data_IF_841069228776
#
_entry.id   IF_841069228776
#
_cell.length_a   1.000
_cell.length_b   1.000
_cell.length_c   1.000
_cell.angle_alpha   90.00
_cell.angle_beta   90.00
_cell.angle_gamma   90.00
#
_symmetry.space_group_name_H-M   'P 1'
#
loop_
_entity.id
_entity.type
_entity.pdbx_description
1 polymer ?
#
# COMPACT_ATOMS: atom_id res chain seq x y z
N UNK A 1 16.79 -9.39 13.35
CA UNK A 1 17.44 -8.45 13.72
C UNK A 1 18.08 -8.71 15.08
N UNK A 2 17.52 -9.27 16.24
CA UNK A 2 18.22 -9.97 17.22
C UNK A 2 18.84 -11.26 16.82
N UNK A 3 18.30 -12.06 16.00
CA UNK A 3 18.98 -13.21 15.55
C UNK A 3 20.31 -13.13 14.53
N UNK A 4 20.63 -11.73 14.04
CA UNK A 4 21.95 -11.57 13.07
C UNK A 4 22.66 -11.35 14.32
N UNK A 5 22.94 -10.96 15.36
CA UNK A 5 24.06 -10.20 16.59
C UNK A 5 24.60 -12.15 17.08
N UNK A 6 24.23 -12.89 17.25
CA UNK A 6 24.57 -13.68 17.75
C UNK A 6 24.81 -14.19 19.14
N UNK A 7 23.43 -13.08 19.71
CA UNK A 7 24.00 -13.25 20.82
C UNK A 7 23.23 -14.26 21.51
N UNK A 8 23.99 -14.61 23.22
CA UNK A 8 23.43 -15.59 23.93
C UNK A 8 21.82 -15.46 24.40
N UNK A 9 21.40 -14.36 24.52
CA UNK A 9 19.90 -14.33 24.45
C UNK A 9 19.05 -14.35 23.86
N UNK A 10 19.81 -14.87 21.79
CA UNK A 10 18.80 -15.31 21.07
C UNK A 10 18.84 -17.19 20.88
N UNK A 11 19.90 -17.35 21.84
CA UNK A 11 20.06 -19.06 22.15
C UNK A 11 18.66 -19.33 23.26
N UNK A 12 18.40 -18.49 23.82
CA UNK A 12 17.74 -19.17 25.26
C UNK A 12 15.86 -18.14 25.23
N UNK A 13 15.83 -17.99 24.24
CA UNK A 13 14.72 -17.30 23.63
C UNK A 13 13.75 -18.47 22.49
N UNK A 14 13.13 -19.22 22.53
CA UNK A 14 12.28 -19.87 21.39
C UNK A 14 12.15 -18.80 20.24
N UNK A 15 12.37 -19.57 19.23
CA UNK A 15 12.87 -18.17 17.80
C UNK A 15 11.19 -17.92 17.41
N UNK A 16 10.06 -18.70 17.87
CA UNK A 16 8.79 -18.20 17.41
C UNK A 16 8.29 -16.43 17.80
N UNK A 17 9.19 -16.72 19.09
CA UNK A 17 9.01 -15.32 20.40
C UNK A 17 9.58 -14.27 19.53
N UNK A 18 11.13 -14.23 19.38
CA UNK A 18 11.47 -12.98 18.73
C UNK A 18 10.85 -12.95 17.37
N UNK A 19 10.45 -14.03 16.33
CA UNK A 19 9.75 -13.19 15.28
C UNK A 19 9.02 -12.13 15.31
N UNK A 20 7.79 -13.21 16.62
CA UNK A 20 6.69 -11.79 16.95
C UNK A 20 6.85 -11.32 17.65
N UNK A 21 8.01 -10.73 18.06
CA UNK A 21 8.62 -9.52 18.71
C UNK A 21 9.01 -8.52 17.42
N UNK A 22 10.11 -9.19 16.63
CA UNK A 22 10.48 -8.51 15.54
C UNK A 22 9.29 -7.91 15.01
N UNK A 23 8.01 -8.45 14.57
CA UNK A 23 7.30 -8.32 13.71
C UNK A 23 6.24 -7.05 14.79
N UNK A 24 6.22 -7.21 15.70
CA UNK A 24 5.36 -6.36 16.74
C UNK A 24 6.06 -4.75 16.65
N UNK A 25 7.71 -4.74 16.72
CA UNK A 25 8.31 -3.45 16.32
C UNK A 25 8.32 -2.78 15.04
N UNK A 26 8.45 -4.06 13.84
CA UNK A 26 8.17 -3.76 12.78
C UNK A 26 6.49 -2.53 12.72
N UNK A 27 5.72 -3.53 12.88
CA UNK A 27 4.61 -2.76 13.27
C UNK A 27 4.13 -2.07 13.74
N UNK A 28 4.83 -1.47 14.79
CA UNK A 28 4.97 -0.04 15.83
C UNK A 28 5.77 0.86 14.60
N UNK A 29 7.15 0.55 14.13
CA UNK A 29 7.48 1.15 13.06
C UNK A 29 6.82 2.11 11.92
N UNK A 30 6.43 0.91 11.02
CA UNK A 30 5.44 1.33 10.34
C UNK A 30 4.09 1.95 10.72
N UNK A 31 3.11 1.67 11.89
CA UNK A 31 2.33 2.49 12.15
C UNK A 31 2.87 4.01 12.00
N UNK A 32 3.84 4.41 12.96
CA UNK A 32 4.49 5.62 13.42
C UNK A 32 4.79 6.33 12.02
N UNK A 33 5.76 5.82 10.97
CA UNK A 33 6.53 6.42 10.31
C UNK A 33 5.39 6.70 8.93
N UNK A 34 4.59 5.23 8.57
CA UNK A 34 4.21 5.66 6.33
C UNK A 34 3.27 7.09 7.17
N UNK A 35 2.09 7.29 7.61
CA UNK A 35 1.36 8.66 7.62
C UNK A 35 2.50 9.76 7.75
N UNK A 36 3.71 10.12 8.42
CA UNK A 36 4.07 10.78 8.62
C UNK A 36 5.29 11.15 7.11
N UNK A 37 5.54 10.67 6.77
CA UNK A 37 6.36 9.84 5.53
C UNK A 37 5.12 10.57 4.39
N UNK A 38 4.14 10.40 4.33
CA UNK A 38 3.20 10.93 2.95
C UNK A 38 2.85 12.36 3.36
N UNK A 39 2.56 12.11 4.58
CA UNK A 39 2.05 13.79 4.96
C UNK A 39 3.45 14.43 4.62
N UNK A 40 4.74 14.11 5.08
CA UNK A 40 5.69 15.08 4.98
C UNK A 40 6.04 15.48 3.29
N UNK A 41 5.63 14.42 2.10
CA UNK A 41 5.49 14.77 0.68
C UNK A 41 4.61 16.08 0.69
N UNK A 42 3.52 15.50 0.76
CA UNK A 42 2.22 16.38 0.57
C UNK A 42 2.29 18.01 1.02
N UNK A 43 3.44 18.08 2.54
CA UNK A 43 3.85 19.57 2.84
C UNK A 43 4.37 20.19 2.16
N UNK A 44 5.60 19.79 1.35
CA UNK A 44 6.16 20.58 0.11
C UNK A 44 5.31 20.88 -1.06
N UNK A 45 4.49 20.96 -0.76
CA UNK A 45 3.25 21.69 -1.75
C UNK A 45 2.66 22.58 -1.40
N UNK A 46 2.57 24.04 -1.71
CA UNK A 46 1.25 25.09 -1.26
C UNK A 46 0.59 25.23 -2.07
N UNK A 47 -0.37 26.13 -2.01
CA UNK A 47 -0.94 27.22 -3.62
C UNK A 47 -0.54 27.25 -4.67
N UNK A 48 0.34 27.78 -4.27
CA UNK A 48 1.75 27.80 -5.61
C UNK A 48 2.04 26.91 -6.84
N UNK A 49 2.09 25.83 -5.82
CA UNK A 49 2.62 24.43 -7.14
C UNK A 49 1.41 23.55 -6.69
N UNK A 50 -0.34 23.41 -6.05
CA UNK A 50 -0.85 22.62 -5.58
C UNK A 50 -1.68 21.79 -7.16
N UNK A 51 -1.19 22.66 -8.40
CA UNK A 51 -1.58 21.56 -9.70
C UNK A 51 -0.32 20.39 -9.83
N UNK A 52 0.57 20.29 -8.99
CA UNK A 52 1.26 19.30 -8.88
C UNK A 52 0.98 18.00 -8.18
N UNK A 53 0.55 18.66 -6.96
CA UNK A 53 -0.10 17.31 -5.91
C UNK A 53 -0.38 15.90 -6.36
N UNK A 54 -1.41 16.04 -7.09
CA UNK A 54 -1.89 14.93 -7.75
C UNK A 54 -0.62 14.00 -8.43
N UNK A 55 0.32 14.50 -9.22
CA UNK A 55 1.08 13.97 -10.03
C UNK A 55 2.07 13.53 -9.09
N UNK A 56 2.18 14.35 -8.13
CA UNK A 56 3.18 14.14 -6.59
C UNK A 56 3.25 12.47 -5.95
N UNK A 57 1.56 12.37 -5.52
CA UNK A 57 1.48 11.41 -4.76
C UNK A 57 1.44 9.79 -6.03
N UNK A 58 1.06 10.58 -7.49
CA UNK A 58 0.95 9.66 -8.13
C UNK A 58 2.72 8.65 -8.37
N UNK A 59 3.77 9.94 -7.65
CA UNK A 59 5.50 9.12 -8.18
C UNK A 59 5.28 8.70 -7.03
N UNK A 60 5.22 9.01 -5.84
CA UNK A 60 5.47 8.61 -4.51
C UNK A 60 5.00 7.21 -4.59
N UNK A 61 3.51 6.97 -5.08
CA UNK A 61 2.59 5.48 -5.09
C UNK A 61 3.96 4.61 -6.18
N UNK A 62 4.50 5.28 -7.34
CA UNK A 62 5.22 4.48 -8.23
C UNK A 62 6.78 4.00 -7.22
N UNK A 63 7.33 5.04 -6.11
CA UNK A 63 8.39 4.62 -5.95
C UNK A 63 8.42 3.58 -4.88
N UNK A 64 6.82 3.39 -4.40
CA UNK A 64 6.65 1.99 -3.43
C UNK A 64 6.26 0.89 -4.15
N UNK A 65 5.73 1.10 -5.43
CA UNK A 65 6.00 -0.07 -6.15
C UNK A 65 6.89 -0.57 -6.69
N UNK A 66 8.09 0.45 -7.09
CA UNK A 66 9.19 0.07 -7.54
C UNK A 66 10.40 -0.51 -6.59
N UNK A 67 10.21 -0.12 -5.07
CA UNK A 67 10.56 -0.73 -4.02
C UNK A 67 9.93 -2.53 -4.05
N UNK A 68 8.40 -2.64 -4.02
CA UNK A 68 7.82 -3.79 -3.86
C UNK A 68 8.21 -4.94 -4.89
N UNK A 69 8.20 -4.65 -5.87
CA UNK A 69 8.65 -4.82 -7.27
C UNK A 69 10.01 -5.68 -7.36
N UNK A 70 11.42 -4.87 -6.69
CA UNK A 70 12.82 -5.12 -6.26
C UNK A 70 12.23 -6.38 -5.18
N UNK A 71 11.98 -5.91 -4.10
CA UNK A 71 11.35 -6.97 -2.93
C UNK A 71 11.21 -8.20 -3.46
N UNK A 72 10.29 -7.99 -4.05
CA UNK A 72 9.61 -9.48 -4.51
C UNK A 72 10.18 -10.78 -5.44
N UNK A 73 10.76 -9.92 -5.98
CA UNK A 73 11.89 -10.71 -6.84
C UNK A 73 13.33 -11.22 -5.85
N UNK A 74 13.75 -10.21 -5.12
CA UNK A 74 14.85 -10.66 -4.69
C UNK A 74 14.97 -11.24 -3.20
N UNK A 75 13.83 -11.19 -2.36
CA UNK A 75 13.89 -12.14 -1.51
C UNK A 75 13.89 -13.14 -1.23
N UNK A 76 12.72 -13.82 -2.19
CA UNK A 76 12.56 -15.46 -2.42
C UNK A 76 14.14 -15.62 -2.82
N UNK A 77 14.50 -15.27 -4.16
CA UNK A 77 16.28 -15.70 -4.29
C UNK A 77 17.13 -15.72 -3.43
N UNK A 78 16.90 -15.08 -1.96
CA UNK A 78 18.22 -14.60 -1.12
C UNK A 78 17.72 -15.85 0.07
N UNK A 79 16.21 -16.12 -0.19
CA UNK A 79 16.22 -17.27 0.93
C UNK A 79 16.28 -18.71 0.05
N UNK A 80 16.09 -19.04 -1.63
CA UNK A 80 16.21 -20.33 -1.55
C UNK A 80 16.67 -20.05 -3.75
N UNK A 81 17.95 -19.77 -3.58
CA UNK A 81 18.30 -19.65 -5.32
C UNK A 81 18.27 -20.60 -6.37
N UNK A 82 17.53 -22.07 -5.67
CA UNK A 82 17.63 -22.84 -6.91
C UNK A 82 15.98 -23.16 -6.91
N UNK A 83 15.38 -22.69 -6.30
CA UNK A 83 13.62 -22.39 -6.60
C UNK A 83 13.33 -21.39 -7.25
N UNK A 84 14.06 -19.94 -7.06
CA UNK A 84 14.09 -18.65 -8.10
C UNK A 84 14.27 -18.71 -9.39
N UNK A 85 13.81 -19.10 -10.16
CA UNK A 85 14.01 -18.53 -12.00
C UNK A 85 14.93 -17.19 -12.25
N UNK A 86 15.46 -16.15 -11.25
CA UNK A 86 16.56 -15.44 -11.33
C UNK A 86 17.70 -16.47 -11.97
N UNK A 87 17.91 -18.00 -11.33
CA UNK A 87 19.25 -19.13 -11.73
C UNK A 87 19.38 -18.65 -13.00
N UNK A 88 18.45 -18.82 -13.80
CA UNK A 88 18.85 -18.73 -15.56
C UNK A 88 19.30 -17.27 -16.20
N UNK A 89 18.77 -16.20 -15.25
CA UNK A 89 19.37 -15.14 -16.06
C UNK A 89 21.05 -14.84 -15.06
N UNK A 90 20.71 -15.40 -14.40
CA UNK A 90 22.51 -15.25 -13.64
C UNK A 90 23.58 -15.97 -14.14
N UNK A 91 23.22 -16.94 -14.38
CA UNK A 91 24.00 -17.76 -15.38
C UNK A 91 24.30 -17.21 -16.77
N UNK A 92 23.67 -16.26 -17.10
CA UNK A 92 24.47 -15.79 -18.15
C UNK A 92 24.98 -14.62 -17.51
N UNK A 93 25.74 -14.14 -16.43
CA UNK A 93 26.46 -12.99 -15.88
C UNK A 93 27.49 -13.70 -16.13
N UNK A 94 28.66 -12.45 -15.86
CA UNK A 94 29.96 -13.14 -15.65
C UNK A 94 30.28 -13.64 -14.72
N UNK A 95 31.10 -15.23 -14.73
CA UNK A 95 31.55 -16.01 -14.14
C UNK A 95 31.41 -15.26 -13.02
N UNK A 96 32.98 -14.26 -12.11
CA UNK A 96 32.87 -13.44 -11.48
C UNK A 96 31.69 -13.14 -10.51
N UNK A 97 30.33 -12.21 -11.25
CA UNK A 97 29.52 -12.27 -10.80
C UNK A 97 28.61 -13.39 -9.85
N UNK A 98 28.58 -14.07 -10.96
CA UNK A 98 28.01 -15.38 -10.79
C UNK A 98 28.21 -15.91 -9.60
N UNK A 99 29.80 -16.24 -9.84
CA UNK A 99 30.65 -16.95 -8.18
C UNK A 99 30.32 -15.98 -6.88
N UNK A 100 29.91 -15.08 -6.90
CA UNK A 100 29.43 -13.85 -5.69
C UNK A 100 27.92 -14.09 -5.28
N UNK A 101 27.44 -14.29 -6.66
CA UNK A 101 25.72 -14.46 -6.44
C UNK A 101 24.84 -15.63 -5.85
N UNK A 102 26.47 -16.55 -6.17
CA UNK A 102 25.77 -17.79 -5.40
C UNK A 102 26.48 -18.67 -3.99
N UNK A 103 27.28 -17.60 -3.86
CA UNK A 103 27.70 -17.74 -2.58
C UNK A 103 27.09 -18.28 -1.14
N UNK A 104 27.13 -19.09 -0.99
CA UNK A 104 25.89 -19.82 0.17
C UNK A 104 25.82 -18.70 1.63
N UNK A 105 26.73 -17.87 1.45
CA UNK A 105 26.77 -16.93 2.66
C UNK A 105 26.23 -15.83 2.06
N UNK A 106 25.57 -15.34 1.12
CA UNK A 106 24.29 -14.30 0.45
C UNK A 106 23.10 -14.99 0.81
N UNK A 107 22.75 -16.53 0.57
CA UNK A 107 21.86 -17.04 0.63
C UNK A 107 21.13 -17.51 1.51
N UNK A 108 20.82 -16.35 2.72
CA UNK A 108 20.49 -17.23 4.32
C UNK A 108 19.01 -16.08 4.85
N UNK A 109 18.35 -16.90 5.52
CA UNK A 109 17.44 -16.03 5.76
C UNK A 109 17.77 -15.06 6.93
N UNK A 110 19.50 -14.56 7.35
CA UNK A 110 19.83 -13.41 7.74
C UNK A 110 19.98 -12.17 7.26
N UNK A 111 20.60 -13.07 5.86
CA UNK A 111 20.37 -11.72 4.65
C UNK A 111 19.07 -11.01 4.36
N UNK A 112 18.31 -12.35 3.93
CA UNK A 112 17.06 -11.75 3.73
C UNK A 112 16.07 -11.06 4.40
N UNK A 113 16.08 -11.00 5.58
CA UNK A 113 15.90 -10.21 6.71
C UNK A 113 16.72 -9.20 7.28
N UNK A 114 17.52 -9.43 7.22
CA UNK A 114 18.44 -8.37 7.23
C UNK A 114 18.86 -6.94 5.97
N UNK A 115 18.67 -7.38 5.00
CA UNK A 115 18.64 -6.53 3.92
C UNK A 115 17.72 -5.53 3.68
N UNK A 116 16.41 -5.53 4.38
CA UNK A 116 15.33 -4.18 4.55
C UNK A 116 15.84 -3.46 5.45
N UNK A 117 16.53 -4.18 6.61
CA UNK A 117 17.05 -3.00 7.28
C UNK A 117 18.21 -2.26 7.01
N UNK A 118 19.16 -2.90 6.13
CA UNK A 118 20.01 -1.90 5.91
C UNK A 118 19.17 -0.58 4.91
N UNK A 119 18.41 -0.84 3.85
CA UNK A 119 18.03 -0.31 3.24
C UNK A 119 17.39 0.72 3.63
N UNK A 120 16.72 0.35 4.99
CA UNK A 120 16.18 1.42 5.85
C UNK A 120 16.73 2.49 6.67
N UNK A 121 17.90 1.96 6.99
CA UNK A 121 19.09 2.38 7.53
C UNK A 121 19.78 3.40 6.52
N UNK A 122 19.94 3.32 5.30
CA UNK A 122 20.48 4.01 4.00
C UNK A 122 19.50 5.28 4.22
N UNK A 123 17.52 4.99 4.18
CA UNK A 123 16.55 5.71 3.29
C UNK A 123 16.81 7.28 5.32
N UNK A 124 17.19 6.11 6.19
CA UNK A 124 17.12 7.03 7.21
C UNK A 124 18.32 7.91 7.18
N UNK A 125 19.48 7.77 6.74
CA UNK A 125 20.43 8.86 6.48
C UNK A 125 20.05 10.15 5.89
N UNK A 126 19.51 9.35 4.12
CA UNK A 126 19.24 10.26 3.13
C UNK A 126 17.95 11.31 3.65
N UNK A 127 17.02 10.79 4.34
CA UNK A 127 16.28 12.03 4.69
C UNK A 127 16.54 12.85 5.71
N UNK A 128 18.00 12.13 6.53
CA UNK A 128 18.41 13.42 8.22
C UNK A 128 19.39 14.45 7.27
N UNK A 129 19.78 13.54 5.91
CA UNK A 129 20.53 14.43 5.05
C UNK A 129 19.99 15.73 4.61
N UNK A 130 19.03 15.49 4.03
CA UNK A 130 17.87 16.54 3.40
C UNK A 130 16.92 17.21 4.65
N UNK A 131 16.99 16.80 5.77
CA UNK A 131 16.23 17.82 6.75
C UNK A 131 16.67 19.03 6.78
N UNK A 132 17.48 20.12 6.06
CA UNK A 132 17.28 21.25 6.15
C UNK A 132 16.91 22.11 4.90
N UNK A 133 16.39 21.06 3.93
CA UNK A 133 15.54 21.57 2.43
C UNK A 133 14.21 21.67 2.78
N UNK A 134 13.50 20.49 3.73
CA UNK A 134 12.52 20.06 3.52
C UNK A 134 11.74 21.61 4.43
N UNK A 135 10.43 21.44 4.20
CA UNK A 135 9.51 22.45 4.59
C UNK A 135 8.87 21.73 5.88
N UNK A 136 9.33 22.70 7.03
CA UNK A 136 9.02 21.74 8.66
C UNK A 136 7.68 22.46 9.23
N UNK A 137 6.73 21.55 9.48
CA UNK A 137 5.96 22.10 10.51
C UNK A 137 6.08 22.11 11.98
N UNK A 138 5.86 23.13 12.81
CA UNK A 138 6.54 22.74 13.76
C UNK A 138 5.71 22.11 15.00
N UNK A 139 5.69 20.95 15.55
CA UNK A 139 5.15 20.17 16.12
C UNK A 139 4.23 20.69 17.18
N UNK A 140 2.72 20.90 17.26
CA UNK A 140 1.91 21.01 17.96
C UNK A 140 1.96 20.33 19.71
N UNK A 141 2.03 21.33 20.65
CA UNK A 141 2.29 20.44 21.98
C UNK A 141 1.03 18.87 22.11
N UNK A 142 1.03 18.48 23.22
CA UNK A 142 0.32 16.98 22.87
C UNK A 142 -1.19 17.37 23.26
N UNK A 143 -0.99 18.26 24.51
CA UNK A 143 -2.21 19.19 25.30
C UNK A 143 -2.92 19.97 24.19
N UNK A 144 -2.58 20.76 23.12
CA UNK A 144 -3.24 21.33 22.02
C UNK A 144 -3.25 20.33 21.52
N UNK A 145 -2.60 19.27 20.63
CA UNK A 145 -3.41 17.95 19.94
C UNK A 145 -4.19 17.70 20.57
N UNK A 146 -4.51 17.17 21.41
CA UNK A 146 -5.30 16.73 22.00
C UNK A 146 -6.46 17.49 22.22
N UNK A 147 -6.60 18.50 22.34
CA UNK A 147 -7.69 19.27 22.50
C UNK A 147 -8.39 20.17 20.64
N UNK A 148 -7.22 20.06 19.65
CA UNK A 148 -8.10 19.86 18.97
C UNK A 148 -8.87 19.03 18.14
N UNK A 149 -8.31 17.82 18.26
CA UNK A 149 -8.89 16.02 17.97
C UNK A 149 -10.22 16.61 18.85
N UNK A 150 -10.61 16.97 19.98
CA UNK A 150 -11.62 16.86 20.65
C UNK A 150 -12.55 18.16 20.26
N UNK A 151 -11.90 18.47 19.66
CA UNK A 151 -13.08 19.97 19.36
C UNK A 151 -13.99 19.39 18.28
N UNK A 152 -15.11 20.02 18.74
CA UNK A 152 -16.46 19.66 17.96
C UNK A 152 -16.12 19.34 16.10
N UNK A 153 -16.07 20.55 15.69
CA UNK A 153 -15.69 20.81 14.65
C UNK A 153 -14.59 20.19 13.91
N UNK A 154 -13.68 19.96 14.44
CA UNK A 154 -12.23 18.94 13.82
C UNK A 154 -13.50 17.60 13.83
N UNK A 155 -14.02 16.75 15.27
CA UNK A 155 -15.25 15.44 15.16
C UNK A 155 -15.63 15.88 13.69
N UNK A 156 -16.27 16.60 13.51
CA UNK A 156 -17.36 16.57 12.25
C UNK A 156 -16.43 16.59 11.32
N UNK A 157 -15.19 17.28 10.78
CA UNK A 157 -14.35 17.06 9.77
C UNK A 157 -13.59 15.26 9.82
N UNK A 158 -13.65 14.77 10.65
CA UNK A 158 -13.09 13.39 11.31
C UNK A 158 -14.07 12.64 10.55
N UNK A 159 -14.84 13.02 11.13
CA UNK A 159 -16.09 12.07 10.41
C UNK A 159 -16.73 12.28 9.30
N UNK A 160 -16.53 13.24 8.78
CA UNK A 160 -16.78 13.40 7.15
C UNK A 160 -15.66 12.75 6.38
N UNK A 161 -14.48 12.56 6.73
CA UNK A 161 -13.64 12.21 6.06
C UNK A 161 -13.40 10.43 6.14
N UNK A 162 -13.96 10.23 7.87
CA UNK A 162 -14.55 8.55 7.77
C UNK A 162 -15.45 8.11 6.42
N UNK A 163 -16.54 8.69 5.90
CA UNK A 163 -17.53 8.34 5.35
C UNK A 163 -17.09 7.67 4.00
N UNK A 164 -16.46 7.84 3.46
CA UNK A 164 -15.73 6.66 1.91
C UNK A 164 -14.77 5.54 2.51
N UNK A 165 -14.53 5.53 3.51
CA UNK A 165 -13.43 4.75 4.32
C UNK A 165 -14.03 3.48 4.43
N UNK A 166 -15.63 2.66 4.79
CA UNK A 166 -15.62 1.69 4.71
C UNK A 166 -15.94 0.91 3.46
N UNK A 167 -16.37 2.25 2.29
CA UNK A 167 -16.38 1.43 0.78
C UNK A 167 -14.99 0.97 0.67
N UNK A 168 -13.86 2.09 0.80
CA UNK A 168 -12.65 1.98 0.57
C UNK A 168 -11.88 0.66 1.34
N UNK A 169 -12.43 0.24 2.09
CA UNK A 169 -11.75 -1.13 2.96
C UNK A 169 -12.06 -2.38 2.38
N UNK A 170 -13.84 -1.80 1.53
CA UNK A 170 -13.95 -3.70 0.27
C UNK A 170 -12.99 -3.30 0.23
N UNK A 171 -12.54 -2.71 -0.93
CA UNK A 171 -11.57 -2.46 -2.07
C UNK A 171 -10.24 -3.11 -1.23
N UNK A 172 -9.43 -2.65 -0.25
CA UNK A 172 -8.74 -3.36 0.43
C UNK A 172 -8.97 -4.85 0.70
N UNK A 173 -10.03 -5.44 1.30
CA UNK A 173 -10.41 -6.56 1.22
C UNK A 173 -10.19 -7.67 0.20
N UNK A 174 -10.84 -7.11 -1.22
CA UNK A 174 -10.56 -7.83 -1.80
C UNK A 174 -8.95 -7.79 -2.72
N UNK A 175 -8.51 -6.61 -2.43
CA UNK A 175 -7.19 -6.78 -3.37
C UNK A 175 -6.22 -7.21 -2.59
N UNK A 176 -6.28 -7.41 -0.84
CA UNK A 176 -5.45 -7.94 -0.03
C UNK A 176 -5.88 -9.79 -0.75
N UNK A 177 -6.25 -10.22 -1.50
CA UNK A 177 -6.94 -11.69 -1.29
C UNK A 177 -5.62 -12.08 -2.77
N UNK A 178 -5.57 -11.19 -3.26
CA UNK A 178 -4.32 -11.24 -4.36
C UNK A 178 -2.75 -12.23 -3.96
N UNK A 179 -2.32 -12.22 -2.05
CA UNK A 179 -1.78 -12.56 -1.11
C UNK A 179 -1.99 -14.03 -0.73
N UNK A 180 -3.18 -14.26 -0.93
CA UNK A 180 -3.68 -15.66 -0.14
C UNK A 180 -4.77 -16.39 -1.24
N UNK A 181 -5.58 -16.13 -1.21
CA UNK A 181 -6.76 -16.94 -1.86
C UNK A 181 -6.51 -16.90 -3.81
N UNK A 182 -5.67 -16.20 -4.59
CA UNK A 182 -5.54 -15.78 -5.69
C UNK A 182 -3.80 -16.74 -5.45
N UNK A 183 -3.10 -17.05 -5.17
CA UNK A 183 -2.27 -18.14 -4.59
C UNK A 183 -2.53 -19.44 -4.18
N UNK A 184 -3.60 -19.67 -4.03
CA UNK A 184 -3.77 -21.27 -3.76
C UNK A 184 -5.35 -21.52 -5.10
N UNK A 185 -5.19 -20.52 -5.54
CA UNK A 185 -6.29 -21.00 -6.91
C UNK A 185 -5.04 -21.18 -8.26
N UNK A 186 -3.74 -20.27 -8.03
CA UNK A 186 -2.98 -20.51 -9.20
C UNK A 186 -2.30 -21.89 -9.11
N UNK A 187 -2.06 -22.34 -7.64
CA UNK A 187 -1.65 -23.91 -7.74
C UNK A 187 -2.35 -24.65 -8.49
N UNK A 188 -4.08 -24.35 -9.08
CA UNK A 188 -5.04 -25.55 -9.48
C UNK A 188 -4.76 -25.14 -10.88
N UNK A 189 -3.93 -23.72 -11.64
CA UNK A 189 -3.73 -23.90 -13.11
C UNK A 189 -2.13 -24.49 -13.90
N UNK A 190 -2.62 -23.89 -15.11
CA UNK A 190 -1.20 -24.27 -16.09
C UNK A 190 -0.31 -23.20 -15.89
N UNK A 191 0.85 -23.25 -15.02
CA UNK A 191 1.66 -22.09 -14.49
C UNK A 191 2.46 -21.36 -15.64
N UNK A 192 2.72 -22.57 -16.49
CA UNK A 192 3.90 -22.84 -17.83
C UNK A 192 3.35 -21.23 -18.42
N UNK A 193 3.97 -20.39 -18.84
CA UNK A 193 3.96 -18.87 -19.29
C UNK A 193 5.12 -18.63 -19.96
N UNK A 194 5.45 -18.41 -21.06
CA UNK A 194 6.90 -18.43 -21.78
C UNK A 194 7.76 -19.12 -21.71
N UNK A 195 7.12 -20.39 -21.57
CA UNK A 195 8.18 -21.70 -21.34
C UNK A 195 8.90 -21.83 -19.82
N UNK A 196 8.45 -20.85 -19.23
CA UNK A 196 8.76 -21.25 -17.84
C UNK A 196 7.37 -21.79 -16.55
N UNK A 197 7.86 -22.51 -16.19
CA UNK A 197 7.21 -22.83 -15.13
C UNK A 197 7.39 -21.33 -13.62
N UNK A 198 6.11 -20.73 -13.57
CA UNK A 198 6.42 -19.78 -12.74
C UNK A 198 5.56 -20.81 -11.29
N UNK A 199 6.32 -20.15 -10.21
CA UNK A 199 5.67 -20.62 -8.90
C UNK A 199 4.33 -19.76 -8.44
N UNK A 200 3.00 -20.00 -7.63
CA UNK A 200 1.74 -19.40 -7.54
C UNK A 200 2.20 -18.29 -6.67
N UNK A 201 3.07 -18.15 -6.21
CA UNK A 201 3.57 -16.87 -5.18
C UNK A 201 4.23 -15.58 -6.34
N UNK A 202 5.00 -16.46 -7.25
CA UNK A 202 5.82 -15.39 -8.41
C UNK A 202 5.02 -14.33 -9.24
N UNK A 203 3.62 -14.84 -9.28
CA UNK A 203 2.26 -14.33 -9.84
C UNK A 203 2.37 -13.08 -9.50
N UNK A 204 2.35 -12.89 -8.21
CA UNK A 204 1.82 -11.11 -8.07
C UNK A 204 3.12 -10.37 -8.53
N UNK A 205 4.09 -10.85 -8.36
CA UNK A 205 5.48 -9.44 -9.25
C UNK A 205 4.43 -8.67 -10.68
N UNK A 206 3.03 -9.49 -11.00
CA UNK A 206 3.01 -9.05 -12.54
C UNK A 206 2.13 -7.61 -11.60
N UNK A 207 1.45 -7.66 -10.51
CA UNK A 207 0.82 -6.28 -10.00
C UNK A 207 1.87 -5.36 -9.78
N UNK A 208 3.14 -5.13 -9.42
CA UNK A 208 3.94 -3.85 -9.54
C UNK A 208 4.28 -3.41 -10.39
N UNK A 209 4.20 -4.83 -11.26
CA UNK A 209 4.70 -4.75 -12.83
C UNK A 209 3.88 -3.81 -13.89
N UNK A 210 2.59 -3.80 -13.33
CA UNK A 210 1.48 -3.12 -14.51
C UNK A 210 1.37 -1.73 -13.25
N UNK A 211 1.37 -1.58 -11.94
CA UNK A 211 1.37 -0.50 -11.30
C UNK A 211 2.33 0.68 -12.11
N UNK A 212 3.66 -0.19 -12.22
CA UNK A 212 4.73 0.78 -12.62
C UNK A 212 4.44 1.25 -14.17
N UNK A 213 3.56 0.47 -15.08
CA UNK A 213 3.41 0.93 -16.54
C UNK A 213 1.98 1.65 -16.29
N UNK A 214 0.96 1.50 -15.43
CA UNK A 214 -0.30 1.69 -15.49
C UNK A 214 -0.03 3.38 -14.90
N UNK A 215 0.58 3.58 -13.76
CA UNK A 215 0.61 4.79 -13.17
C UNK A 215 0.81 6.08 -14.21
N UNK A 216 1.78 5.96 -14.95
CA UNK A 216 1.75 6.80 -15.61
C UNK A 216 1.16 7.02 -16.99
N UNK A 217 0.72 5.73 -17.72
CA UNK A 217 0.05 5.71 -18.91
C UNK A 217 -1.51 6.65 -18.06
N UNK A 218 -1.35 6.53 -17.00
CA UNK A 218 -2.75 7.01 -16.83
C UNK A 218 -2.95 8.30 -16.30
N UNK A 219 -1.81 8.59 -15.52
CA UNK A 219 -1.63 10.25 -15.40
C UNK A 219 -1.05 10.98 -16.36
N UNK A 220 -0.92 11.09 -17.57
CA UNK A 220 -0.49 11.38 -18.75
C UNK A 220 -1.53 10.87 -19.67
N UNK A 221 -2.11 9.84 -20.13
CA UNK A 221 -2.68 9.81 -20.86
C UNK A 221 -4.49 9.72 -20.99
N UNK A 222 -4.40 8.67 -19.89
CA UNK A 222 -6.21 8.31 -19.41
C UNK A 222 -6.67 9.54 -18.40
N UNK A 223 -6.31 9.82 -17.75
CA UNK A 223 -6.95 10.88 -16.91
C UNK A 223 -7.02 12.29 -17.91
N UNK A 224 -6.07 12.40 -18.74
CA UNK A 224 -6.90 14.05 -19.59
C UNK A 224 -7.50 14.16 -20.73
N UNK A 225 -7.42 12.27 -21.20
CA UNK A 225 -8.52 11.89 -22.18
C UNK A 225 -9.79 12.08 -21.40
N UNK A 226 -9.74 11.56 -20.36
CA UNK A 226 -11.28 11.37 -19.82
C UNK A 226 -11.85 12.45 -19.47
N UNK A 227 -11.05 13.52 -19.07
CA UNK A 227 -11.20 14.99 -18.77
C UNK A 227 -11.88 16.06 -19.58
N UNK A 228 -11.53 15.64 -21.40
CA UNK A 228 -12.19 16.42 -22.30
C UNK A 228 -13.90 16.17 -21.68
N UNK A 229 -13.96 14.80 -21.41
CA UNK A 229 -15.62 14.40 -21.74
C UNK A 229 -16.40 14.41 -19.82
N UNK A 230 -15.71 14.38 -18.54
CA UNK A 230 -15.99 14.25 -17.90
C UNK A 230 -14.94 14.44 -16.72
N UNK A 231 -15.59 15.48 -15.87
CA UNK A 231 -14.56 16.07 -14.67
C UNK A 231 -13.99 15.31 -13.45
N UNK A 232 -12.76 14.51 -13.88
CA UNK A 232 -12.34 13.84 -12.60
C UNK A 232 -12.37 13.86 -11.53
N UNK A 233 -13.01 14.03 -10.56
CA UNK A 233 -12.83 14.01 -8.91
C UNK A 233 -12.28 12.63 -8.55
N UNK A 234 -11.58 13.49 -7.25
CA UNK A 234 -11.15 11.88 -6.71
C UNK A 234 -11.94 10.61 -6.39
N UNK A 235 -12.91 11.52 -5.58
CA UNK A 235 -14.25 10.30 -5.25
C UNK A 235 -14.95 9.52 -6.88
N UNK A 236 -14.54 10.48 -7.92
CA UNK A 236 -15.45 9.54 -9.19
C UNK A 236 -14.09 8.40 -9.56
N UNK A 237 -13.16 8.69 -9.33
CA UNK A 237 -11.69 7.85 -9.71
C UNK A 237 -11.67 6.75 -8.89
N UNK A 238 -12.00 6.92 -7.77
CA UNK A 238 -12.25 5.53 -6.39
C UNK A 238 -13.22 4.77 -7.17
N UNK A 239 -14.84 5.68 -7.06
CA UNK A 239 -15.76 5.17 -7.67
C UNK A 239 -15.34 3.82 -8.77
N UNK A 240 -14.88 4.61 -10.07
CA UNK A 240 -14.47 3.90 -10.96
C UNK A 240 -13.72 2.91 -10.19
N UNK A 241 -12.60 3.03 -9.91
CA UNK A 241 -11.84 1.82 -9.34
C UNK A 241 -12.84 0.88 -8.67
N UNK A 242 -13.57 0.60 -7.53
CA UNK A 242 -14.32 -0.23 -7.08
C UNK A 242 -15.08 -1.11 -8.34
N UNK A 243 -15.50 -0.46 -9.45
CA UNK A 243 -16.24 -1.17 -10.04
C UNK A 243 -15.33 -1.86 -10.92
N UNK A 244 -14.31 -1.51 -11.40
CA UNK A 244 -13.13 -2.03 -11.77
C UNK A 244 -12.66 -3.06 -11.27
N UNK A 245 -12.02 -3.16 -10.17
CA UNK A 245 -11.99 -4.27 -8.53
C UNK A 245 -13.34 -5.19 -8.96
N UNK A 246 -14.44 -4.84 -9.06
CA UNK A 246 -15.74 -5.90 -9.11
C UNK A 246 -15.08 -6.57 -10.29
N UNK A 247 -14.93 -6.51 -11.50
CA UNK A 247 -14.70 -6.73 -13.10
C UNK A 247 -13.38 -8.14 -12.81
N UNK A 248 -12.23 -7.09 -12.00
CA UNK A 248 -11.67 -8.24 -11.66
C UNK A 248 -11.83 -9.69 -11.02
N UNK A 249 -12.47 -9.52 -9.92
CA UNK A 249 -12.83 -10.63 -9.06
C UNK A 249 -13.76 -11.31 -9.79
N UNK A 250 -14.76 -10.84 -10.85
CA UNK A 250 -15.56 -11.49 -11.62
C UNK A 250 -14.92 -12.48 -12.49
N UNK A 251 -13.91 -12.22 -13.26
CA UNK A 251 -13.05 -12.93 -13.90
C UNK A 251 -12.20 -13.96 -13.01
N UNK A 252 -12.05 -13.85 -11.99
CA UNK A 252 -11.41 -14.91 -11.01
C UNK A 252 -12.11 -15.59 -10.54
N UNK A 253 -13.61 -15.22 -10.57
CA UNK A 253 -14.84 -16.39 -10.13
C UNK A 253 -14.80 -17.14 -11.04
N UNK A 254 -15.05 -16.70 -12.78
CA UNK A 254 -14.66 -17.23 -13.75
C UNK A 254 -13.76 -18.46 -14.00
N UNK A 255 -12.18 -18.00 -13.66
CA UNK A 255 -11.20 -18.83 -13.87
C UNK A 255 -11.64 -20.19 -13.02
N UNK A 256 -12.36 -19.81 -11.43
CA UNK A 256 -12.09 -20.79 -10.60
C UNK A 256 -13.58 -21.24 -10.77
N UNK A 257 -14.65 -21.39 -11.61
CA UNK A 257 -15.79 -22.06 -12.24
C UNK A 257 -15.09 -23.42 -12.98
N UNK A 258 -13.94 -22.99 -13.69
CA UNK A 258 -13.09 -23.93 -14.95
C UNK A 258 -12.89 -24.91 -13.84
N UNK A 259 -11.61 -24.55 -13.11
CA UNK A 259 -11.20 -25.26 -12.05
C UNK A 259 -12.04 -26.33 -11.25
N UNK A 260 -13.30 -25.57 -10.73
CA UNK A 260 -14.28 -26.51 -9.95
C UNK A 260 -14.56 -27.86 -11.18
N UNK A 261 -14.85 -27.20 -12.42
CA UNK A 261 -15.30 -28.29 -13.08
C UNK A 261 -13.94 -29.07 -13.68
N UNK A 262 -12.84 -29.53 -12.91
CA UNK A 262 -11.77 -30.36 -13.17
C UNK A 262 -10.65 -29.62 -14.55
N UNK A 263 -10.75 -28.92 -14.82
CA UNK A 263 -10.18 -28.15 -15.44
C UNK A 263 -9.07 -27.62 -15.23
N UNK A 264 -7.67 -27.35 -15.70
CA UNK A 264 -6.28 -26.48 -15.78
C UNK A 264 -6.24 -25.32 -16.46
N UNK A 265 -7.07 -24.41 -16.33
CA UNK A 265 -7.03 -23.31 -17.17
C UNK A 265 -5.29 -22.42 -17.19
N UNK A 266 -5.12 -21.83 -18.32
CA UNK A 266 -3.76 -21.27 -17.99
C UNK A 266 -4.04 -19.99 -17.19
N UNK A 267 -2.92 -19.72 -16.92
CA UNK A 267 -2.07 -19.05 -15.28
C UNK A 267 -2.40 -16.89 -16.34
N UNK A 268 -2.01 -17.07 -17.87
CA UNK A 268 -2.70 -15.99 -18.18
C UNK A 268 -3.96 -15.59 -18.36
N UNK A 269 -5.12 -15.95 -17.68
CA UNK A 269 -6.28 -15.57 -17.41
C UNK A 269 -5.88 -14.80 -15.55
N UNK A 270 -5.37 -15.28 -15.39
CA UNK A 270 -4.82 -14.75 -13.66
C UNK A 270 -4.30 -13.45 -13.81
N UNK A 271 -3.64 -13.45 -15.10
CA UNK A 271 -2.28 -12.52 -15.51
C UNK A 271 -3.31 -11.12 -15.40
N UNK A 272 -4.46 -11.47 -16.39
CA UNK A 272 -5.45 -10.31 -16.80
C UNK A 272 -6.66 -10.11 -15.72
N UNK A 273 -6.70 -10.75 -14.80
CA UNK A 273 -7.20 -10.69 -13.74
C UNK A 273 -6.59 -9.64 -12.75
N UNK A 274 -5.10 -9.83 -12.68
CA UNK A 274 -4.08 -9.10 -12.40
C UNK A 274 -4.24 -7.66 -12.90
N UNK A 275 -4.44 -7.40 -14.51
CA UNK A 275 -4.39 -6.48 -15.65
C UNK A 275 -5.31 -5.15 -14.67
N UNK A 276 -6.46 -5.90 -14.70
CA UNK A 276 -7.55 -5.24 -14.44
C UNK A 276 -8.20 -4.85 -12.82
N UNK A 277 -7.25 -6.06 -12.03
CA UNK A 277 -7.05 -5.47 -10.34
C UNK A 277 -6.51 -4.00 -10.29
N UNK A 278 -4.99 -3.76 -10.92
CA UNK A 278 -3.91 -3.07 -11.16
C UNK A 278 -4.58 -1.72 -11.51
N UNK A 279 -5.61 -2.22 -12.83
CA UNK A 279 -6.03 -0.21 -12.88
C UNK A 279 -7.16 -0.18 -12.23
N UNK A 280 -7.56 -0.78 -11.35
CA UNK A 280 -8.55 -0.56 -10.11
C UNK A 280 -7.60 0.11 -8.98
N UNK A 281 -6.66 -0.32 -8.45
CA UNK A 281 -5.92 0.00 -7.59
C UNK A 281 -5.00 1.49 -8.02
N UNK A 282 -5.27 1.19 -9.35
CA UNK A 282 -4.29 3.13 -9.75
C UNK A 282 -5.61 4.24 -9.75
N UNK A 283 -6.41 3.33 -9.61
CA UNK A 283 -7.47 4.75 -9.54
C UNK A 283 -7.99 5.00 -7.98
N UNK A 284 -7.95 3.61 -7.52
CA UNK A 284 -8.17 4.04 -5.83
C UNK A 284 -7.38 4.25 -4.71
N UNK A 285 -5.90 3.66 -5.30
CA UNK A 285 -4.83 3.83 -3.77
C UNK A 285 -4.13 4.87 -3.75
N UNK A 286 -3.51 5.86 -5.30
CA UNK A 286 -2.80 7.44 -5.09
C UNK A 286 -4.08 8.31 -4.68
N UNK A 287 -5.47 7.78 -5.47
CA UNK A 287 -6.25 9.08 -5.63
C UNK A 287 -6.72 8.98 -3.51
N UNK A 288 -6.88 8.16 -2.96
CA UNK A 288 -7.02 7.90 -1.79
C UNK A 288 -6.14 8.72 -0.80
N UNK A 289 -4.91 8.28 -1.33
CA UNK A 289 -3.71 8.93 -0.83
C UNK A 289 -3.94 10.31 -0.33
N UNK A 290 -3.73 11.06 -1.91
CA UNK A 290 -3.88 12.35 -2.20
C UNK A 290 -5.55 13.13 -1.27
N UNK A 291 -6.54 12.10 -1.39
CA UNK A 291 -7.98 12.54 -1.08
C UNK A 291 -7.68 12.90 0.27
N UNK A 292 -6.83 11.99 1.00
CA UNK A 292 -6.96 12.00 2.35
C UNK A 292 -6.01 13.30 3.03
N UNK A 293 -4.77 13.84 2.28
CA UNK A 293 -3.62 14.68 2.32
C UNK A 293 -4.54 15.83 2.28
N UNK A 294 -5.45 16.03 1.57
CA UNK A 294 -6.16 17.37 0.89
C UNK A 294 -7.30 17.88 1.63
N UNK A 295 -8.18 16.64 2.72
CA UNK A 295 -9.25 16.54 3.36
C UNK A 295 -8.88 17.47 4.58
N UNK A 296 -7.65 17.38 5.33
CA UNK A 296 -7.13 17.50 6.57
C UNK A 296 -7.13 19.13 7.17
N UNK A 297 -7.17 19.45 8.17
CA UNK A 297 -6.31 20.37 8.33
C UNK A 297 -4.97 20.34 8.39
N UNK A 298 -4.18 21.30 8.59
CA UNK A 298 -2.56 21.14 8.56
C UNK A 298 -2.24 20.45 9.70
N UNK A 299 -2.39 21.51 10.99
CA UNK A 299 -1.84 20.42 12.28
C UNK A 299 -2.61 18.83 12.47
N UNK A 300 -3.35 18.52 12.10
CA UNK A 300 -4.24 16.82 11.75
C UNK A 300 -3.82 16.12 10.40
N UNK A 301 -2.73 16.78 9.75
CA UNK A 301 -2.68 16.04 8.52
C UNK A 301 -2.03 14.60 8.54
N UNK A 302 -1.32 14.31 9.37
CA UNK A 302 -0.72 13.06 10.04
C UNK A 302 -1.71 12.16 10.60
N UNK A 303 -2.56 12.73 11.27
CA UNK A 303 -3.95 11.76 11.64
C UNK A 303 -4.65 11.68 10.54
N UNK A 304 -4.68 12.38 9.93
CA UNK A 304 -5.87 11.71 8.87
C UNK A 304 -5.26 10.51 7.74
N UNK A 305 -4.11 11.08 7.32
CA UNK A 305 -3.52 10.04 6.63
C UNK A 305 -3.43 9.07 7.25
N UNK A 306 -3.66 8.70 8.75
CA UNK A 306 -3.82 7.74 9.54
C UNK A 306 -5.25 6.54 8.99
N UNK A 307 -6.22 7.23 8.14
CA UNK A 307 -7.17 7.05 7.71
C UNK A 307 -7.43 5.82 6.43
N UNK A 308 -6.12 6.42 5.61
CA UNK A 308 -5.77 5.42 4.71
C UNK A 308 -5.30 3.95 5.30
N UNK A 309 -4.48 3.97 6.24
CA UNK A 309 -3.77 2.87 6.91
C UNK A 309 -5.02 2.14 7.60
N UNK A 310 -6.08 2.68 8.39
CA UNK A 310 -7.33 2.12 8.84
C UNK A 310 -8.19 1.15 7.83
N UNK A 311 -8.25 1.94 6.31
CA UNK A 311 -9.08 1.83 5.64
C UNK A 311 -8.08 0.01 5.01
N UNK A 312 -7.15 -0.28 5.29
CA UNK A 312 -6.55 -1.31 4.52
C UNK A 312 -6.74 -2.39 5.87
N UNK A 313 -6.74 -1.87 7.53
CA UNK A 313 -6.99 -2.67 8.12
C UNK A 313 -8.42 -3.06 8.49
N UNK A 314 -9.25 -2.59 7.86
CA UNK A 314 -10.86 -2.78 7.89
C UNK A 314 -10.67 -3.75 6.93
N UNK A 315 -10.48 -3.75 6.11
CA UNK A 315 -10.54 -4.53 4.89
C UNK A 315 -9.99 -5.85 5.09
N UNK A 316 -8.61 -5.78 5.90
CA UNK A 316 -8.38 -7.52 6.44
C UNK A 316 -9.29 -7.73 7.53
N UNK A 317 -9.66 -7.28 8.28
CA UNK A 317 -10.62 -7.40 9.20
C UNK A 317 -11.92 -8.00 9.07
N UNK A 318 -12.35 -7.30 7.71
CA UNK A 318 -13.40 -7.79 6.94
C UNK A 318 -13.46 -9.13 6.19
N UNK A 319 -12.34 -9.40 5.30
CA UNK A 319 -12.02 -10.29 5.32
C UNK A 319 -11.39 -11.61 6.13
N UNK A 320 -10.73 -11.38 7.17
CA UNK A 320 -10.92 -12.64 8.52
C UNK A 320 -12.07 -12.78 9.04
N UNK A 321 -13.20 -12.12 9.30
CA UNK A 321 -14.35 -12.05 9.42
C UNK A 321 -15.32 -13.00 8.71
N UNK A 322 -15.28 -12.91 7.53
CA UNK A 322 -15.62 -13.25 6.50
C UNK A 322 -15.28 -14.92 6.45
N UNK A 323 -13.96 -15.42 6.40
CA UNK A 323 -13.04 -16.79 6.55
C UNK A 323 -13.26 -17.50 7.64
N UNK A 324 -13.87 -16.44 9.04
CA UNK A 324 -14.04 -17.35 10.34
C UNK A 324 -15.62 -18.08 10.24
N UNK A 325 -16.54 -16.59 9.60
CA UNK A 325 -18.08 -17.20 9.89
C UNK A 325 -18.36 -17.99 8.41
N UNK A 326 -17.48 -18.09 7.72
CA UNK A 326 -18.29 -19.28 6.02
C UNK A 326 -17.65 -21.03 7.02
N UNK A 327 -16.66 -20.76 7.62
CA UNK A 327 -15.98 -22.20 8.52
C UNK A 327 -17.18 -22.47 9.08
N UNK A 328 -17.57 -24.34 9.32
CA UNK A 328 -18.16 -24.64 9.88
C UNK A 328 -17.39 -25.81 11.08
N UNK A 329 -18.53 -26.07 12.07
CA UNK A 329 -17.18 -26.81 12.92
C UNK A 329 -16.98 -28.04 12.91
N UNK A 330 -17.14 -28.34 11.57
CA UNK A 330 -16.77 -29.75 11.13
C UNK A 330 -15.51 -29.56 10.39
N UNK A 331 -15.52 -28.48 10.21
CA UNK A 331 -13.95 -28.36 9.07
C UNK A 331 -14.28 -27.65 7.67
N UNK A 332 -15.69 -28.24 7.43
CA UNK A 332 -16.43 -27.56 5.95
C UNK A 332 -16.18 -26.22 5.98
N UNK A 333 -16.36 -25.71 4.69
CA UNK A 333 -16.61 -24.22 4.05
C UNK A 333 -17.94 -23.70 3.36
N UNK A 334 -18.67 -23.36 3.85
CA UNK A 334 -19.77 -22.64 3.44
C UNK A 334 -19.85 -22.20 1.78
N UNK A 335 -18.79 -21.12 1.32
CA UNK A 335 -18.86 -20.52 0.39
C UNK A 335 -17.17 -21.61 -0.07
N UNK A 336 -17.26 -22.25 -1.09
CA UNK A 336 -16.42 -23.02 -1.50
C UNK A 336 -16.02 -23.00 -3.30
N UNK A 337 -15.05 -22.66 -3.86
CA UNK A 337 -14.35 -22.18 -5.11
C UNK A 337 -14.77 -21.48 -5.33
N UNK A 338 -15.67 -21.33 -6.73
CA UNK A 338 -16.19 -20.05 -7.61
C UNK A 338 -17.09 -19.15 -6.89
N UNK A 339 -17.96 -19.60 -5.65
CA UNK A 339 -18.91 -18.82 -4.67
C UNK A 339 -18.19 -18.17 -3.97
N UNK A 340 -16.92 -18.64 -3.26
CA UNK A 340 -16.22 -17.55 -2.40
C UNK A 340 -15.93 -16.10 -3.27
N UNK A 341 -15.18 -16.57 -4.44
CA UNK A 341 -14.91 -15.53 -5.48
C UNK A 341 -16.18 -14.17 -5.56
N UNK A 342 -17.35 -15.05 -6.30
CA UNK A 342 -18.31 -14.49 -6.66
C UNK A 342 -19.56 -13.69 -5.20
N UNK A 343 -19.24 -14.07 -4.01
CA UNK A 343 -19.17 -13.54 -2.95
C UNK A 343 -18.98 -12.41 -2.96
N UNK A 344 -17.30 -12.39 -2.69
CA UNK A 344 -16.70 -10.31 -3.25
C UNK A 344 -17.22 -9.85 -4.23
N UNK A 345 -17.49 -10.13 -5.56
CA UNK A 345 -18.05 -9.66 -6.56
C UNK A 345 -19.39 -9.20 -6.17
N UNK A 346 -20.32 -9.99 -5.80
CA UNK A 346 -21.37 -8.82 -5.21
C UNK A 346 -21.53 -8.05 -4.07
N UNK A 347 -20.23 -8.31 -2.80
CA UNK A 347 -20.06 -7.42 -2.21
C UNK A 347 -19.24 -6.05 -2.51
N UNK A 348 -18.36 -6.22 -3.71
CA UNK A 348 -17.89 -5.22 -4.46
C UNK A 348 -18.82 -4.23 -4.77
N UNK A 349 -19.72 -5.57 -6.15
CA UNK A 349 -20.63 -4.11 -7.11
C UNK A 349 -21.59 -3.63 -5.91
N UNK A 350 -22.03 -3.92 -4.96
CA UNK A 350 -22.96 -3.26 -3.81
C UNK A 350 -22.01 -2.11 -3.71
N UNK A 351 -20.99 -2.14 -3.27
CA UNK A 351 -20.23 -1.38 -2.24
C UNK A 351 -20.06 -0.02 -3.19
N UNK A 352 -19.78 -0.44 -4.84
CA UNK A 352 -19.68 0.84 -5.54
C UNK A 352 -20.66 1.06 -6.13
N UNK A 353 -21.37 0.65 -6.32
CA UNK A 353 -23.14 1.28 -6.11
C UNK A 353 -23.47 2.20 -5.81
N UNK A 354 -23.39 1.80 -3.79
CA UNK A 354 -23.15 2.56 -2.88
C UNK A 354 -23.16 3.66 -2.37
N UNK A 355 -21.26 3.71 -3.06
CA UNK A 355 -20.61 4.66 -3.46
C UNK A 355 -21.21 5.46 -4.36
N UNK A 356 -21.36 5.46 -5.33
CA UNK A 356 -21.78 6.31 -6.55
C UNK A 356 -23.24 7.09 -6.13
N UNK A 357 -24.17 6.38 -5.18
CA UNK A 357 -25.21 7.39 -4.99
C UNK A 357 -24.83 7.80 -3.38
N UNK A 358 -23.98 7.66 -2.43
CA UNK A 358 -23.36 8.40 -1.29
C UNK A 358 -22.42 9.12 -1.83
N UNK A 359 -21.36 9.17 -3.00
CA UNK A 359 -20.63 10.79 -3.22
C UNK A 359 -21.29 11.80 -3.89
N UNK A 360 -22.67 12.08 -4.29
CA UNK A 360 -23.01 13.32 -4.69
C UNK A 360 -23.14 14.62 -3.69
N UNK A 361 -23.22 13.36 -2.53
CA UNK A 361 -24.11 14.02 -1.28
C UNK A 361 -22.68 14.62 -0.14
N UNK A 362 -21.46 14.11 -0.69
CA UNK A 362 -19.97 14.35 0.01
C UNK A 362 -20.10 15.84 -0.08
N UNK A 363 -19.71 16.20 0.81
CA UNK A 363 -19.44 17.89 1.10
C UNK A 363 -17.54 18.18 1.70
N UNK A 364 -16.62 17.55 1.05
CA UNK A 364 -15.58 17.79 0.73
C UNK A 364 -15.01 18.98 1.24
N UNK A 365 -13.82 19.28 2.15
CA UNK A 365 -13.66 20.87 2.11
C UNK A 365 -11.79 20.47 1.69
N UNK A 366 -11.35 21.27 1.07
CA UNK A 366 -9.76 20.85 0.68
C UNK A 366 -8.98 22.38 1.64
N UNK A 367 -8.18 21.77 2.02
CA UNK A 367 -7.22 22.11 3.39
C UNK A 367 -6.15 22.31 2.76
N UNK A 368 -5.53 23.10 1.42
CA UNK A 368 -4.27 23.37 1.66
C UNK A 368 -3.25 24.11 2.81
N UNK A 369 -1.64 23.71 2.70
CA UNK A 369 -0.77 24.81 2.78
C UNK A 369 -0.71 26.39 2.28
N UNK A 370 -1.31 27.10 3.43
CA UNK A 370 -0.64 28.84 3.37
C UNK A 370 0.74 28.84 3.48
N UNK A 371 1.44 29.22 2.81
CA UNK A 371 3.00 29.13 2.71
C UNK A 371 3.51 30.46 3.66
N UNK A 372 2.51 31.44 3.70
CA UNK A 372 2.78 32.73 4.42
C UNK A 372 2.19 32.57 6.06
N UNK A 373 1.11 31.88 6.43
CA UNK A 373 1.34 31.40 7.46
C UNK A 373 2.22 30.53 8.37
N UNK A 374 2.77 29.71 7.37
CA UNK A 374 3.44 28.37 8.01
C UNK A 374 4.93 29.48 8.41
N UNK A 375 5.22 30.87 7.44
CA UNK A 375 6.63 31.69 8.02
C UNK A 375 6.20 32.74 9.43
N UNK A 376 5.00 33.02 9.17
CA UNK A 376 4.46 33.22 10.66
C UNK A 376 4.26 32.43 11.65
N UNK A 377 4.65 31.57 11.76
CA UNK A 377 4.11 30.13 13.01
C UNK A 377 5.73 30.16 12.89
N UNK A 378 6.53 29.68 12.26
CA UNK A 378 7.93 29.65 12.71
C UNK A 378 8.62 30.85 12.35
N UNK A 379 8.48 31.72 12.86
CA UNK A 379 9.34 32.75 13.37
C UNK A 379 9.37 32.83 14.79
N UNK A 380 10.41 32.61 15.57
CA UNK A 380 11.15 31.77 16.68
C UNK A 380 10.30 33.11 17.64
N UNK A 381 9.52 32.58 19.27
CA UNK A 381 9.53 33.75 20.37
C UNK A 381 10.91 33.93 20.80
N UNK A 382 12.13 34.44 19.97
CA UNK A 382 13.17 34.69 20.56
C UNK A 382 13.29 36.05 21.08
N UNK A 383 12.73 36.34 22.29
CA UNK A 383 12.04 37.74 22.82
C UNK A 383 13.40 37.18 24.23
N UNK A 384 14.91 36.83 23.48
CA UNK A 384 15.85 37.11 24.74
C UNK A 384 16.59 38.35 24.60
N UNK A 385 16.07 39.28 25.35
CA UNK A 385 16.71 40.98 25.33
C UNK A 385 17.95 40.67 26.08
N UNK A 386 18.84 40.46 25.66
CA UNK A 386 20.38 40.34 25.77
C UNK A 386 20.20 42.07 26.31
N UNK A 387 19.86 42.54 27.40
CA UNK A 387 20.19 43.88 27.82
C UNK A 387 21.97 43.90 27.97
N UNK A 388 22.17 45.25 27.43
CA UNK A 388 23.62 45.65 27.26
C UNK A 388 24.13 45.50 28.82
N UNK A 389 25.33 45.89 29.65
CA UNK A 389 25.82 45.38 30.94
C UNK A 389 26.50 46.87 30.20
N UNK A 390 26.43 47.80 30.94
CA UNK A 390 26.63 49.25 30.85
C UNK A 390 28.55 49.40 31.81
#
# INVERSE_FOLDING_TARGET
TLALIGSPVAHAIEPRYLLAIGLLLIAIGAGGIKPCVSTNVGDQFGETNRHLLTRVFNWFYFSINAGSFASTLLIPWLLDPYKAELGGFIAKLPPAIVGFLESPRLHSPDVAFGLPGVFMAIATIIFWMGRKKFVHIPPVGLRTYAREIFNKETGKIILNILIPVPFIAIFWALWQQNFSSWIVQAESMDRHLFGIEWLSSQIQTVNPIFILIMLPLFSYWLYPFVERFVRLTPLRKIGAGLFVTAASFFLVAIIQTQIDGGARPSIIWQVWAFVILTAGETLVSPTHLEFSYTQGPVKLKSLIMCTYLFAISLGNQFTAAVNFFIQNPDGSVKLQGASYFMFFVWVMLGTAVLFAIVTPFYKGRTYLQDQTQVAADAEPAVGFAVQPEA
#
